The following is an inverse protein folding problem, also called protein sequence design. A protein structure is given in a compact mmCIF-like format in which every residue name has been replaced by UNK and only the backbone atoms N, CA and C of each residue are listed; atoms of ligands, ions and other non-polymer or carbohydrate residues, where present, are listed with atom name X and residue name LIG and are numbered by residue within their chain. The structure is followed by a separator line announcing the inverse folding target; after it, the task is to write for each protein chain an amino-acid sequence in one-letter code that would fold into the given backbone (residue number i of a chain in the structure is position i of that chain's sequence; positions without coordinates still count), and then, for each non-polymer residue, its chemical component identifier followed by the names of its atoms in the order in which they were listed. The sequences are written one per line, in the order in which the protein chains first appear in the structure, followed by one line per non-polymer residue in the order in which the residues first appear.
data_IF_447928504980
#
_entry.id   IF_447928504980
#
_cell.length_a   1.000
_cell.length_b   1.000
_cell.length_c   1.000
_cell.angle_alpha   90.00
_cell.angle_beta   90.00
_cell.angle_gamma   90.00
#
_symmetry.space_group_name_H-M   'P 1'
#
loop_
_entity.id
_entity.type
_entity.pdbx_description
1 polymer ?
#
# COMPACT_ATOMS: atom_id res chain seq x y z
N UNK A 1 33.40 -41.35 -18.06
CA UNK A 1 33.02 -41.00 -16.82
C UNK A 1 33.02 -39.42 -16.88
N UNK A 2 33.81 -38.55 -17.93
CA UNK A 2 33.77 -36.96 -17.96
C UNK A 2 32.71 -36.55 -18.18
N UNK A 3 31.55 -37.45 -19.52
CA UNK A 3 30.71 -36.91 -19.96
C UNK A 3 29.25 -36.68 -19.05
N UNK A 4 28.96 -37.67 -18.12
CA UNK A 4 28.45 -37.84 -17.28
C UNK A 4 28.20 -36.62 -15.90
N UNK A 5 29.63 -36.66 -15.41
CA UNK A 5 30.12 -35.53 -14.74
C UNK A 5 29.18 -33.87 -15.47
N UNK A 6 29.64 -33.78 -16.73
CA UNK A 6 29.64 -32.80 -17.04
C UNK A 6 28.15 -32.15 -17.65
N UNK A 7 27.22 -33.76 -17.44
CA UNK A 7 25.83 -33.25 -17.94
C UNK A 7 25.00 -33.09 -16.14
N UNK A 8 25.22 -33.84 -15.16
CA UNK A 8 25.15 -33.42 -14.17
C UNK A 8 25.40 -31.93 -13.67
N UNK A 9 26.71 -31.66 -14.16
CA UNK A 9 27.26 -29.93 -13.68
C UNK A 9 25.84 -28.81 -14.52
N UNK A 10 25.67 -29.02 -15.66
CA UNK A 10 24.44 -28.25 -16.43
C UNK A 10 23.22 -28.50 -15.84
N UNK A 11 22.58 -29.47 -15.00
CA UNK A 11 21.57 -29.43 -14.40
C UNK A 11 21.62 -28.89 -13.35
N UNK A 12 22.37 -28.89 -12.25
CA UNK A 12 22.57 -27.93 -11.03
C UNK A 12 21.93 -26.61 -11.03
N UNK A 13 22.71 -26.04 -12.43
CA UNK A 13 22.85 -24.63 -12.53
C UNK A 13 21.13 -24.08 -13.00
N UNK A 14 20.25 -24.60 -13.36
CA UNK A 14 18.88 -24.94 -13.35
C UNK A 14 18.03 -24.60 -12.68
N UNK A 15 18.33 -25.03 -11.12
CA UNK A 15 17.79 -24.86 -9.24
C UNK A 15 17.79 -23.81 -9.48
N UNK A 16 18.67 -22.79 -9.64
CA UNK A 16 19.30 -21.62 -8.66
C UNK A 16 18.46 -20.38 -8.79
N UNK A 17 17.47 -20.25 -9.69
CA UNK A 17 16.58 -18.76 -9.56
C UNK A 17 15.11 -18.76 -9.74
N UNK A 18 14.75 -19.45 -9.16
CA UNK A 18 12.96 -18.69 -8.65
C UNK A 18 12.94 -18.09 -7.41
N UNK A 19 13.56 -16.73 -7.29
CA UNK A 19 13.25 -15.81 -5.72
C UNK A 19 11.71 -15.30 -6.50
N UNK A 20 10.46 -15.54 -6.81
CA UNK A 20 9.54 -15.00 -6.87
C UNK A 20 9.49 -13.50 -7.07
N UNK A 21 9.42 -12.95 -7.88
CA UNK A 21 9.47 -11.67 -8.13
C UNK A 21 8.25 -10.88 -7.39
N UNK A 22 8.65 -9.97 -6.23
CA UNK A 22 7.43 -9.36 -5.27
C UNK A 22 6.59 -8.15 -6.34
N UNK A 23 4.90 -8.85 -6.33
CA UNK A 23 4.21 -8.74 -7.53
C UNK A 23 4.08 -7.41 -6.61
N UNK A 24 4.01 -6.26 -7.56
CA UNK A 24 3.35 -4.79 -7.52
C UNK A 24 2.37 -4.69 -8.19
N UNK A 25 1.84 -3.47 -7.39
CA UNK A 25 0.48 -2.52 -8.23
C UNK A 25 0.58 -1.33 -8.22
N UNK A 26 0.14 -0.34 -9.13
CA UNK A 26 0.35 0.65 -9.40
C UNK A 26 -0.73 1.16 -8.70
N UNK A 27 -0.70 2.42 -7.99
CA UNK A 27 -1.33 3.59 -7.29
C UNK A 27 -0.84 4.80 -7.42
N UNK A 28 -2.26 6.22 -7.61
CA UNK A 28 -1.54 7.22 -7.60
C UNK A 28 -2.17 8.11 -6.49
N UNK A 29 -1.23 8.29 -5.66
CA UNK A 29 -1.38 9.56 -4.37
C UNK A 29 -2.57 10.46 -4.64
N UNK A 30 -3.51 10.51 -4.43
CA UNK A 30 -4.40 11.56 -4.32
C UNK A 30 -4.15 13.06 -3.64
N UNK A 31 -3.95 12.51 -2.38
CA UNK A 31 -4.24 13.98 -1.34
C UNK A 31 -2.76 13.67 0.56
N UNK A 32 -2.70 14.92 0.86
CA UNK A 32 -1.85 14.80 1.68
C UNK A 32 -3.08 15.23 2.67
N UNK A 33 -3.57 14.67 4.02
CA UNK A 33 -3.98 16.15 4.82
C UNK A 33 -3.28 15.38 6.48
N UNK A 34 -3.55 16.99 7.08
CA UNK A 34 -2.66 16.86 8.20
C UNK A 34 -3.81 16.66 9.06
N UNK A 35 -3.89 15.56 10.47
CA UNK A 35 -5.20 15.09 11.25
C UNK A 35 -4.85 15.06 12.62
N UNK A 36 -5.54 15.61 13.40
CA UNK A 36 -5.42 15.42 14.81
C UNK A 36 -5.40 14.21 15.46
N UNK A 37 -4.15 13.48 15.90
CA UNK A 37 -4.22 12.27 16.35
C UNK A 37 -3.52 12.03 17.65
N UNK A 38 -3.43 10.50 17.63
CA UNK A 38 -2.86 10.44 19.62
C UNK A 38 -1.54 9.50 18.90
N UNK A 39 -0.52 10.16 19.10
CA UNK A 39 0.80 9.31 19.20
C UNK A 39 0.63 8.71 20.47
N UNK A 40 0.98 6.97 20.40
CA UNK A 40 1.33 6.11 21.29
C UNK A 40 2.38 6.15 21.25
N UNK A 41 3.55 6.70 21.45
CA UNK A 41 5.19 6.31 21.25
C UNK A 41 5.58 6.70 22.77
N UNK A 42 5.22 4.54 23.36
CA UNK A 42 5.70 4.18 24.62
C UNK A 42 4.73 4.27 25.99
N UNK A 43 4.52 3.47 26.56
CA UNK A 43 3.53 3.84 27.30
C UNK A 43 3.80 4.32 28.49
N UNK A 44 4.26 5.47 28.56
CA UNK A 44 4.56 6.02 29.68
C UNK A 44 4.93 7.57 29.34
N UNK A 45 4.29 8.07 28.51
CA UNK A 45 4.21 9.61 27.78
C UNK A 45 2.19 9.88 28.15
N UNK A 46 2.40 10.65 29.14
CA UNK A 46 0.73 11.19 29.32
C UNK A 46 0.31 11.20 28.03
N UNK A 47 -1.08 11.17 27.39
CA UNK A 47 -2.02 11.22 26.95
C UNK A 47 -2.86 12.41 26.28
N UNK A 48 -2.04 13.36 26.30
CA UNK A 48 -2.08 15.21 26.33
C UNK A 48 -1.96 15.75 25.16
N UNK A 49 -1.25 15.54 24.19
CA UNK A 49 -0.54 16.16 23.33
C UNK A 49 -1.32 15.84 21.95
N UNK A 50 -2.10 16.96 21.47
CA UNK A 50 -3.20 16.38 20.31
C UNK A 50 -1.62 16.66 18.87
N UNK A 51 -0.78 15.56 18.57
CA UNK A 51 -0.16 15.74 17.77
C UNK A 51 -0.78 15.76 16.08
N UNK A 52 -0.34 16.02 15.52
CA UNK A 52 -0.60 16.09 13.75
C UNK A 52 0.17 14.98 13.01
N UNK A 53 -0.68 14.41 12.62
CA UNK A 53 -0.41 13.77 11.60
C UNK A 53 -0.50 13.65 10.44
N UNK A 54 0.60 12.92 9.43
CA UNK A 54 0.47 13.40 8.04
C UNK A 54 -0.12 11.57 7.60
N UNK A 55 -1.35 11.74 6.77
CA UNK A 55 -2.45 11.14 6.16
C UNK A 55 -2.47 11.23 5.07
N UNK A 56 -2.16 10.10 3.76
CA UNK A 56 -1.83 9.90 2.50
C UNK A 56 -3.22 9.09 1.69
N UNK A 57 -4.23 9.93 1.29
CA UNK A 57 -4.83 8.84 0.04
C UNK A 57 -4.01 8.51 -0.81
N UNK A 58 -4.04 7.00 -1.02
CA UNK A 58 -3.73 6.10 -2.17
C UNK A 58 -5.03 5.14 -2.98
N UNK A 59 -5.05 5.71 -4.24
CA UNK A 59 -5.69 5.50 -4.98
C UNK A 59 -5.25 4.05 -5.52
N UNK A 60 -6.02 2.72 -5.44
CA UNK A 60 -5.62 1.75 -6.33
C UNK A 60 -6.34 1.60 -7.59
N UNK A 61 -6.89 0.17 -8.11
CA UNK A 61 -7.60 0.32 -8.74
C UNK A 61 -9.29 0.48 -8.49
N UNK A 62 -9.48 -0.43 -7.48
CA UNK A 62 -10.83 -0.47 -7.23
C UNK A 62 -10.84 0.10 -5.78
N UNK A 63 -9.75 0.93 -5.00
CA UNK A 63 -10.04 1.31 -3.77
C UNK A 63 -8.80 2.01 -3.29
N UNK A 64 -9.43 3.00 -2.09
CA UNK A 64 -8.85 4.01 -1.60
C UNK A 64 -8.17 3.69 -0.25
N UNK A 65 -7.01 3.82 -0.30
CA UNK A 65 -6.30 3.71 1.32
C UNK A 65 -6.01 4.80 1.66
N UNK A 66 -6.17 4.57 2.80
CA UNK A 66 -5.70 6.07 4.22
C UNK A 66 -4.19 5.63 4.68
N UNK A 67 -3.62 5.92 4.63
CA UNK A 67 -2.03 5.47 4.87
C UNK A 67 -1.44 6.55 6.03
N UNK A 68 -0.48 6.18 6.68
CA UNK A 68 0.43 6.79 7.61
C UNK A 68 1.93 6.07 7.47
N UNK A 69 2.91 6.90 7.62
CA UNK A 69 4.29 6.27 7.45
C UNK A 69 4.18 5.99 9.05
N UNK A 70 4.59 4.41 9.33
CA UNK A 70 4.95 3.36 10.35
C UNK A 70 6.39 4.25 11.33
N UNK A 71 7.03 4.69 10.26
CA UNK A 71 8.37 5.43 10.91
C UNK A 71 7.95 6.87 11.22
N UNK A 72 7.45 7.75 12.22
CA UNK A 72 7.48 8.58 13.09
C UNK A 72 8.31 9.55 12.73
N UNK A 73 9.60 9.00 13.13
CA UNK A 73 11.12 10.12 12.87
C UNK A 73 11.42 10.47 11.93
N UNK A 74 11.24 9.67 10.65
CA UNK A 74 11.72 10.08 9.81
C UNK A 74 10.47 9.64 8.38
N UNK A 75 9.44 10.22 8.80
CA UNK A 75 8.39 9.96 7.61
C UNK A 75 8.86 10.48 6.21
N UNK A 76 8.56 9.93 5.01
CA UNK A 76 9.30 9.68 3.93
C UNK A 76 8.06 10.71 3.42
N UNK A 77 8.15 12.34 2.97
CA UNK A 77 6.89 12.77 2.31
C UNK A 77 7.14 12.37 1.11
N UNK A 78 5.60 11.37 0.71
CA UNK A 78 4.97 11.38 -0.78
C UNK A 78 4.76 12.20 -1.46
N UNK A 79 5.20 12.23 -2.99
CA UNK A 79 4.51 13.14 -3.84
C UNK A 79 3.13 13.03 -4.19
N UNK A 80 2.31 13.68 -3.95
CA UNK A 80 1.63 13.96 -4.19
C UNK A 80 1.08 14.18 -6.07
N UNK A 81 -0.26 13.05 -5.92
CA UNK A 81 -0.40 13.41 -7.88
C UNK A 81 0.45 12.57 -8.78
N UNK A 82 1.54 12.17 -8.23
CA UNK A 82 2.39 10.89 -8.72
C UNK A 82 1.80 9.78 -8.77
N UNK A 83 2.30 8.74 -9.50
CA UNK A 83 2.55 6.92 -9.17
C UNK A 83 3.34 6.39 -8.53
N UNK A 84 2.87 5.77 -8.00
CA UNK A 84 3.50 5.21 -6.74
C UNK A 84 3.66 3.37 -7.05
N UNK A 85 4.46 2.72 -6.83
CA UNK A 85 4.26 1.40 -6.80
C UNK A 85 3.75 0.80 -4.88
N UNK A 86 3.13 -0.04 -4.97
CA UNK A 86 2.70 -0.61 -3.53
C UNK A 86 2.37 -2.03 -3.70
N UNK A 87 2.65 -2.26 -2.83
CA UNK A 87 2.17 -4.00 -2.54
C UNK A 87 2.05 -4.39 -0.62
N UNK A 88 1.37 -5.58 -0.75
CA UNK A 88 0.45 -5.56 0.59
C UNK A 88 1.38 -7.21 0.70
N UNK A 89 2.16 -7.11 1.84
CA UNK A 89 2.48 -9.14 2.46
C UNK A 89 2.42 -8.67 3.53
N UNK A 90 1.51 -9.97 4.17
CA UNK A 90 0.75 -10.48 4.90
C UNK A 90 0.32 -8.84 5.46
N UNK A 91 0.67 -8.55 6.87
CA UNK A 91 -0.08 -7.02 7.54
C UNK A 91 0.68 -5.91 7.23
N UNK A 92 1.26 -5.87 6.04
CA UNK A 92 2.47 -4.94 5.59
C UNK A 92 1.78 -4.30 4.82
N UNK A 93 1.97 -2.94 4.49
CA UNK A 93 1.77 -2.39 3.19
C UNK A 93 3.15 -1.54 2.77
N UNK A 94 3.75 -1.82 1.69
CA UNK A 94 4.69 -1.17 1.16
C UNK A 94 4.76 -0.11 0.38
N UNK A 95 5.46 0.74 0.24
CA UNK A 95 5.64 1.94 -1.09
C UNK A 95 6.63 2.14 -1.57
N UNK A 96 6.79 2.24 -2.92
CA UNK A 96 7.72 2.82 -3.79
C UNK A 96 7.22 4.35 -4.64
N UNK A 97 8.29 5.05 -4.28
CA UNK A 97 7.88 6.06 -4.87
C UNK A 97 8.31 6.29 -6.21
N UNK A 98 9.27 5.25 -6.74
CA UNK A 98 9.09 5.50 -8.52
C UNK A 98 9.51 3.81 -9.12
N UNK A 99 8.78 3.18 -9.83
CA UNK A 99 9.15 2.32 -10.59
C UNK A 99 10.31 1.25 -10.63
N UNK A 100 11.13 1.70 -11.01
CA UNK A 100 12.51 1.40 -10.93
C UNK A 100 13.44 1.78 -9.64
N UNK A 101 12.69 2.76 -8.64
CA UNK A 101 13.09 2.36 -7.28
C UNK A 101 13.45 1.24 -6.32
N UNK A 102 14.46 0.99 -5.97
CA UNK A 102 14.28 -0.61 -5.13
C UNK A 102 13.89 0.24 -3.48
N UNK A 103 13.87 0.81 -2.83
CA UNK A 103 13.30 1.41 -1.96
C UNK A 103 12.26 1.30 -1.62
N UNK A 104 11.40 0.13 -0.22
CA UNK A 104 10.60 0.57 0.13
C UNK A 104 10.28 0.97 1.27
N UNK A 105 8.90 1.78 1.30
CA UNK A 105 8.38 2.27 3.02
C UNK A 105 7.93 1.91 3.20
N UNK A 106 7.44 1.42 4.43
CA UNK A 106 6.28 0.55 5.25
C UNK A 106 5.41 1.64 5.60
N UNK A 107 4.22 1.32 5.50
CA UNK A 107 2.91 2.47 5.84
C UNK A 107 1.97 1.58 6.79
N UNK A 108 1.44 2.14 7.54
CA UNK A 108 0.36 1.50 8.31
C UNK A 108 -1.46 2.14 7.56
N UNK A 109 -1.72 1.20 7.14
CA UNK A 109 -3.31 1.17 6.86
C UNK A 109 -4.08 1.42 7.63
N UNK A 110 -5.03 3.06 7.58
CA UNK A 110 -5.85 3.29 8.91
C UNK A 110 -7.01 2.64 8.45
N UNK A 111 -7.71 2.83 7.34
CA UNK A 111 -9.18 2.84 6.71
C UNK A 111 -8.76 2.70 4.72
N UNK A 112 -9.76 1.48 4.49
CA UNK A 112 -9.56 1.35 3.33
C UNK A 112 -11.50 1.72 2.37
N UNK A 113 -11.41 2.28 1.58
CA UNK A 113 -13.14 2.52 0.72
C UNK A 113 -13.09 2.45 -0.62
N UNK A 114 -14.21 1.52 -0.98
CA UNK A 114 -14.72 1.75 -2.49
C UNK A 114 -14.18 2.61 -3.19
N UNK A 115 -13.56 2.39 -4.10
CA UNK A 115 -14.06 3.73 -5.06
C UNK A 115 -15.13 4.09 -5.52
N UNK A 116 -15.75 5.57 -5.72
CA UNK A 116 -16.74 5.32 -6.42
C UNK A 116 -16.24 5.52 -8.25
N UNK A 117 -16.51 4.31 -9.04
CA UNK A 117 -16.32 4.39 -10.00
C UNK A 117 -17.41 5.17 -10.45
N UNK A 118 -17.34 6.61 -11.11
CA UNK A 118 -18.72 6.85 -11.84
C UNK A 118 -19.19 6.08 -13.22
N UNK A 119 -19.75 5.13 -12.82
CA UNK A 119 -20.27 4.32 -13.78
C UNK A 119 -21.70 5.44 -13.89
N UNK A 120 -21.99 5.90 -15.43
CA UNK A 120 -22.88 6.54 -15.72
C UNK A 120 -24.32 5.43 -15.47
N UNK A 121 -25.38 6.15 -14.69
CA UNK A 121 -26.59 6.25 -14.61
C UNK A 121 -27.03 4.89 -14.80
N UNK A 122 -27.48 4.16 -13.79
CA UNK A 122 -28.60 3.11 -13.80
C UNK A 122 -29.42 3.53 -12.53
N UNK A 123 -30.11 4.73 -12.95
CA UNK A 123 -31.33 4.51 -11.83
C UNK A 123 -32.21 3.37 -12.36
N UNK A 124 -32.70 2.61 -11.51
CA UNK A 124 -33.30 1.81 -11.12
C UNK A 124 -33.80 1.88 -9.79
N UNK A 125 -35.03 2.21 -9.88
CA UNK A 125 -35.88 2.92 -9.06
C UNK A 125 -36.42 0.94 -7.84
N UNK A 126 -35.72 1.33 -6.48
CA UNK A 126 -37.19 0.46 -6.18
C UNK A 126 -37.98 1.37 -5.09
N UNK A 127 -38.76 1.90 -5.76
CA UNK A 127 -39.90 2.64 -4.77
C UNK A 127 -40.46 1.60 -4.34
N UNK A 128 -40.37 0.97 -2.61
CA UNK A 128 -41.61 0.68 -1.44
C UNK A 128 -41.58 1.40 -0.54
N UNK A 129 -42.55 2.77 -0.95
CA UNK A 129 -43.27 3.10 -0.13
C UNK A 129 -45.16 2.55 -0.21
N UNK A 130 -45.22 1.79 0.52
CA UNK A 130 -46.15 1.72 1.20
C UNK A 130 -46.21 0.58 2.96
N UNK A 131 -47.35 0.62 3.24
CA UNK A 131 -47.25 0.49 4.76
C UNK A 131 -47.25 0.62 5.72
N UNK A 132 -47.89 1.38 7.19
CA UNK A 132 -49.16 1.63 6.71
C UNK A 132 -49.19 2.26 8.54
#
# INVERSE_FOLDING_TARGET
MKLKLALAALLLVTLAQAEDAKKYHNGKLLQMESLQCTVFENQSANASDSALCHEYVLQGDDLLFHLRAKDVRRPVLLPVGKQVGYRMEEDRFYLRLAASDKKEHEYLVLSIEPREKSEARVQTALKVNHLQ
#
